data_IF_052864655575
#
_entry.id   IF_052864655575
#
_cell.length_a   1.000
_cell.length_b   1.000
_cell.length_c   1.000
_cell.angle_alpha   90.00
_cell.angle_beta   90.00
_cell.angle_gamma   90.00
#
_symmetry.space_group_name_H-M   'P 1'
#
loop_
_entity.id
_entity.type
_entity.pdbx_description
1 polymer ?
#
# COMPACT_ATOMS: atom_id res chain seq x y z
N UNK A 1 -37.03 0.49 5.65
CA UNK A 1 -37.65 0.26 4.22
C UNK A 1 -36.97 1.26 3.57
N UNK A 2 -36.33 1.01 2.15
CA UNK A 2 -36.04 0.69 1.17
C UNK A 2 -35.17 -0.01 0.64
N UNK A 3 -34.79 -1.57 0.49
CA UNK A 3 -34.23 -2.01 -0.46
C UNK A 3 -33.36 -1.77 -1.30
N UNK A 4 -32.33 -3.18 -1.20
CA UNK A 4 -31.10 -3.40 -2.21
C UNK A 4 -31.51 -3.62 -3.57
N UNK A 5 -30.92 -3.14 -4.56
CA UNK A 5 -30.69 -3.88 -5.81
C UNK A 5 -29.03 -4.62 -6.17
N UNK A 6 -28.94 -5.38 -6.29
CA UNK A 6 -27.58 -6.22 -6.58
C UNK A 6 -27.77 -6.44 -8.03
N UNK A 7 -27.14 -6.38 -9.00
CA UNK A 7 -27.17 -6.48 -10.47
C UNK A 7 -25.13 -7.65 -10.69
N UNK A 8 -25.52 -9.28 -10.89
CA UNK A 8 -24.62 -9.56 -11.70
C UNK A 8 -25.29 -10.07 -13.49
N UNK A 9 -23.92 -10.04 -13.43
CA UNK A 9 -24.72 -10.26 -14.67
C UNK A 9 -23.59 -11.24 -15.36
N UNK A 10 -23.53 -12.95 -15.16
CA UNK A 10 -22.43 -13.83 -15.89
C UNK A 10 -22.09 -13.42 -17.34
N UNK A 11 -21.09 -14.12 -17.99
CA UNK A 11 -20.54 -13.90 -19.54
C UNK A 11 -19.57 -15.21 -19.99
N UNK A 12 -20.02 -16.36 -19.67
CA UNK A 12 -19.22 -17.36 -19.79
C UNK A 12 -19.68 -17.98 -21.58
N UNK A 13 -18.71 -17.83 -22.60
CA UNK A 13 -18.64 -18.87 -24.02
C UNK A 13 -17.18 -19.59 -24.16
N UNK A 14 -17.47 -20.52 -24.19
CA UNK A 14 -16.10 -21.40 -24.48
C UNK A 14 -16.37 -21.45 -26.25
N UNK A 15 -15.02 -21.79 -26.59
CA UNK A 15 -15.00 -23.50 -27.05
C UNK A 15 -13.75 -23.46 -28.45
N UNK A 16 -13.44 -24.32 -28.49
CA UNK A 16 -12.17 -24.78 -29.83
C UNK A 16 -10.62 -24.78 -29.20
N UNK A 17 -10.53 -26.55 -28.57
CA UNK A 17 -10.33 -27.85 -29.23
C UNK A 17 -9.16 -28.33 -30.02
N UNK A 18 -8.51 -29.12 -29.60
CA UNK A 18 -7.78 -30.15 -30.21
C UNK A 18 -6.58 -30.00 -31.54
N UNK A 19 -5.58 -30.20 -30.67
CA UNK A 19 -4.77 -31.33 -31.58
C UNK A 19 -3.74 -32.27 -30.59
N UNK A 20 -3.87 -33.42 -30.71
CA UNK A 20 -3.19 -34.87 -30.64
C UNK A 20 -1.87 -34.94 -31.30
N UNK A 21 -0.81 -35.07 -31.04
CA UNK A 21 -0.15 -36.04 -31.56
C UNK A 21 0.65 -36.82 -30.53
N UNK A 22 0.27 -37.88 -30.53
CA UNK A 22 1.11 -39.39 -30.27
C UNK A 22 2.07 -40.00 -31.37
N UNK A 23 2.73 -40.77 -30.65
CA UNK A 23 3.96 -42.05 -31.29
C UNK A 23 4.95 -41.22 -31.97
N UNK A 24 6.33 -42.10 -31.34
CA UNK A 24 5.92 -43.38 -31.42
C UNK A 24 7.86 -43.67 -30.79
N UNK A 25 8.13 -44.36 -30.20
CA UNK A 25 9.18 -45.51 -30.17
C UNK A 25 10.55 -45.66 -30.86
N UNK A 26 11.14 -45.71 -29.99
CA UNK A 26 12.39 -47.26 -30.62
C UNK A 26 13.82 -47.22 -29.45
N UNK A 27 14.10 -48.45 -29.15
CA UNK A 27 15.22 -48.42 -28.40
C UNK A 27 16.22 -49.46 -29.04
N UNK A 28 17.40 -49.35 -28.56
CA UNK A 28 18.42 -50.56 -28.39
C UNK A 28 19.54 -50.09 -29.32
N UNK A 29 20.73 -50.65 -29.47
CA UNK A 29 21.65 -51.26 -27.97
C UNK A 29 23.00 -50.32 -27.49
N UNK A 30 23.42 -51.35 -26.99
CA UNK A 30 25.01 -50.84 -26.19
C UNK A 30 25.88 -51.35 -26.93
N UNK A 31 27.37 -50.81 -26.80
CA UNK A 31 28.30 -51.68 -26.48
C UNK A 31 28.82 -51.32 -25.93
N UNK A 32 29.65 -52.14 -24.47
CA UNK A 32 30.72 -52.32 -23.83
C UNK A 32 31.82 -51.51 -24.60
N UNK A 33 32.59 -50.96 -23.51
CA UNK A 33 34.54 -50.34 -23.55
C UNK A 33 34.76 -49.41 -23.10
N UNK A 34 35.16 -50.02 -22.19
CA UNK A 34 36.88 -49.38 -21.43
C UNK A 34 36.94 -47.81 -20.79
N UNK A 35 37.60 -47.93 -19.54
CA UNK A 35 38.21 -47.38 -18.78
C UNK A 35 39.29 -46.11 -19.21
N UNK A 36 38.94 -44.78 -19.08
CA UNK A 36 40.17 -43.71 -18.61
C UNK A 36 39.74 -43.00 -17.50
N UNK A 37 40.70 -42.80 -16.75
CA UNK A 37 40.87 -41.87 -15.27
C UNK A 37 40.71 -40.36 -15.71
N UNK A 38 40.47 -39.68 -15.28
CA UNK A 38 41.00 -38.18 -14.90
C UNK A 38 40.17 -36.98 -14.65
N UNK A 39 39.54 -36.33 -13.56
CA UNK A 39 38.86 -34.89 -13.33
C UNK A 39 37.98 -34.85 -12.73
N UNK A 40 37.66 -34.12 -11.48
CA UNK A 40 36.40 -33.92 -11.15
C UNK A 40 36.24 -32.50 -11.81
N UNK A 41 35.38 -32.24 -12.91
CA UNK A 41 34.82 -30.90 -13.61
C UNK A 41 33.64 -30.68 -12.16
N UNK A 42 34.27 -29.43 -11.78
CA UNK A 42 33.77 -28.73 -10.63
C UNK A 42 32.05 -28.81 -11.07
N UNK A 43 30.99 -29.02 -10.20
CA UNK A 43 29.87 -28.37 -9.84
C UNK A 43 30.06 -27.20 -10.41
N UNK A 44 29.58 -26.76 -11.86
CA UNK A 44 29.18 -25.33 -11.79
C UNK A 44 27.85 -24.82 -11.34
N UNK A 45 27.59 -24.03 -10.15
CA UNK A 45 26.98 -23.78 -9.35
C UNK A 45 26.59 -22.40 -10.14
N UNK A 46 25.76 -22.55 -10.83
CA UNK A 46 25.09 -21.20 -11.60
C UNK A 46 24.98 -20.23 -10.71
N UNK A 47 25.87 -19.05 -10.66
CA UNK A 47 26.00 -18.06 -10.05
C UNK A 47 24.32 -17.78 -9.76
N UNK A 48 24.05 -17.42 -8.62
CA UNK A 48 22.97 -17.51 -7.90
C UNK A 48 22.93 -16.24 -8.58
N UNK A 49 21.90 -15.79 -9.05
CA UNK A 49 21.39 -13.88 -9.58
C UNK A 49 21.13 -13.30 -8.14
N UNK A 50 21.67 -12.39 -7.73
CA UNK A 50 21.49 -12.04 -6.64
C UNK A 50 20.12 -11.98 -6.60
N UNK A 51 19.71 -11.99 -6.06
CA UNK A 51 17.66 -11.77 -5.88
C UNK A 51 17.82 -10.36 -4.68
N UNK A 52 17.42 -9.40 -5.97
CA UNK A 52 16.97 -8.64 -5.52
C UNK A 52 16.11 -8.12 -4.40
N UNK A 53 16.79 -7.86 -3.13
CA UNK A 53 16.06 -7.74 -2.06
C UNK A 53 14.53 -6.96 -2.81
N UNK A 54 13.42 -7.29 -1.56
CA UNK A 54 12.20 -7.19 -2.30
C UNK A 54 11.94 -5.59 -1.81
N UNK A 55 10.97 -5.13 -2.79
CA UNK A 55 10.76 -2.91 -2.28
C UNK A 55 10.11 -2.78 -3.25
N UNK A 56 10.29 -1.12 -4.16
CA UNK A 56 9.42 -0.98 -4.54
C UNK A 56 10.29 -0.01 -5.67
N UNK A 57 10.07 0.50 -6.88
CA UNK A 57 10.11 1.07 -8.01
C UNK A 57 9.22 2.15 -8.04
N UNK A 58 9.35 3.08 -7.52
CA UNK A 58 8.49 4.23 -7.73
C UNK A 58 8.54 5.80 -8.85
N UNK A 59 7.77 5.91 -9.46
CA UNK A 59 8.01 6.91 -10.48
C UNK A 59 6.98 8.09 -10.20
N UNK A 60 7.58 9.79 -10.41
CA UNK A 60 6.70 10.71 -10.52
C UNK A 60 6.26 10.87 -11.43
N UNK A 61 4.59 11.67 -11.76
CA UNK A 61 3.69 11.98 -12.74
C UNK A 61 3.40 13.43 -12.05
N UNK A 62 3.19 14.01 -13.52
CA UNK A 62 2.37 15.05 -13.59
C UNK A 62 1.47 15.96 -14.76
N UNK A 63 0.16 16.28 -14.30
CA UNK A 63 -0.38 17.03 -15.14
C UNK A 63 -0.73 18.18 -15.40
N UNK A 64 -0.54 19.32 -16.57
CA UNK A 64 -0.75 20.42 -16.31
C UNK A 64 -1.60 20.96 -17.46
N UNK A 65 -2.96 19.50 -17.95
CA UNK A 65 -3.73 19.66 -18.66
C UNK A 65 -5.08 20.04 -18.02
N UNK A 66 -5.19 19.85 -16.66
CA UNK A 66 -6.47 20.20 -16.02
C UNK A 66 -7.21 21.51 -15.84
N UNK A 67 -8.16 21.93 -15.66
CA UNK A 67 -8.79 23.10 -15.89
C UNK A 67 -8.03 24.31 -14.35
N UNK A 68 -8.65 23.29 -13.17
CA UNK A 68 -8.61 23.65 -12.20
C UNK A 68 -7.76 23.85 -11.43
N UNK A 69 -6.52 23.35 -11.71
CA UNK A 69 -5.72 22.86 -10.79
C UNK A 69 -4.27 23.65 -10.88
N UNK A 70 -3.44 24.28 -10.25
CA UNK A 70 -2.26 25.14 -10.28
C UNK A 70 -0.87 24.03 -10.32
N UNK A 71 -1.32 22.74 -9.27
CA UNK A 71 -0.82 22.16 -9.45
C UNK A 71 -1.09 20.32 -9.50
N UNK A 72 -0.86 19.70 -10.24
CA UNK A 72 -1.78 17.86 -9.85
C UNK A 72 -0.12 17.09 -10.18
N UNK A 73 0.33 16.45 -9.35
CA UNK A 73 1.74 15.79 -9.18
C UNK A 73 1.14 14.31 -8.26
N UNK A 74 1.99 13.41 -8.42
CA UNK A 74 1.33 12.00 -8.38
C UNK A 74 2.39 10.78 -8.66
N UNK A 75 2.85 10.08 -7.48
CA UNK A 75 3.81 9.51 -7.47
C UNK A 75 2.96 7.42 -7.66
N UNK A 76 3.10 7.62 -8.52
CA UNK A 76 3.20 5.59 -8.78
C UNK A 76 4.35 4.67 -8.16
N UNK A 77 3.92 3.46 -8.16
CA UNK A 77 4.48 2.48 -7.53
C UNK A 77 4.64 1.31 -8.20
N UNK A 78 5.84 -0.13 -8.23
CA UNK A 78 5.54 -1.44 -8.71
C UNK A 78 6.61 -2.09 -7.70
N UNK A 79 6.00 -3.10 -7.83
CA UNK A 79 6.55 -3.80 -7.12
C UNK A 79 8.05 -4.56 -7.70
N UNK A 80 9.41 -4.89 -6.80
CA UNK A 80 10.31 -5.58 -6.99
C UNK A 80 10.55 -6.46 -6.23
N UNK A 81 11.34 -7.51 -6.87
CA UNK A 81 12.45 -8.68 -6.20
C UNK A 81 10.97 -9.74 -5.74
N UNK A 82 9.62 -9.45 -5.84
CA UNK A 82 8.90 -10.32 -5.64
C UNK A 82 8.50 -11.84 -6.62
N UNK A 83 8.05 -12.83 -6.35
CA UNK A 83 7.12 -13.66 -6.88
C UNK A 83 6.33 -13.06 -8.05
N UNK A 84 6.03 -14.05 -9.82
CA UNK A 84 5.23 -12.86 -10.51
C UNK A 84 3.87 -12.56 -10.06
N UNK A 85 3.66 -13.78 -9.33
CA UNK A 85 2.33 -13.93 -9.08
C UNK A 85 1.89 -12.87 -7.95
N UNK A 86 3.07 -12.84 -6.64
CA UNK A 86 2.97 -12.14 -5.71
C UNK A 86 2.99 -10.85 -6.29
N UNK A 87 3.78 -10.14 -6.97
CA UNK A 87 3.92 -9.17 -7.90
C UNK A 87 2.54 -8.90 -8.45
N UNK A 88 1.67 -9.61 -9.33
CA UNK A 88 1.19 -9.13 -9.75
C UNK A 88 -0.28 -8.68 -8.66
N UNK A 89 -0.40 -9.17 -8.09
CA UNK A 89 -1.20 -8.94 -6.20
C UNK A 89 -1.17 -7.75 -6.06
N UNK A 90 0.09 -7.67 -5.79
CA UNK A 90 0.88 -6.22 -4.67
C UNK A 90 0.41 -4.79 -5.95
N UNK A 91 1.20 -5.22 -6.95
CA UNK A 91 1.11 -4.41 -7.93
C UNK A 91 -0.59 -3.97 -8.45
N UNK A 92 -1.69 -4.88 -8.53
CA UNK A 92 -2.99 -4.29 -8.29
C UNK A 92 -3.46 -3.31 -6.82
N UNK A 93 -3.05 -3.93 -6.21
CA UNK A 93 -3.13 -3.05 -4.44
C UNK A 93 -2.94 -1.65 -4.71
N UNK A 94 -1.83 -1.62 -4.87
CA UNK A 94 -0.61 -0.16 -4.93
C UNK A 94 -1.47 0.31 -6.11
N UNK A 95 -2.17 -0.11 -7.35
CA UNK A 95 -2.09 0.65 -8.42
C UNK A 95 -4.04 1.41 -7.81
N UNK A 96 -4.78 0.10 -7.22
CA UNK A 96 -6.01 0.25 -6.84
C UNK A 96 -5.98 1.87 -5.76
N UNK A 97 -5.18 2.05 -4.74
CA UNK A 97 -4.41 3.28 -3.99
C UNK A 97 -4.25 4.10 -4.41
N UNK A 98 -3.60 4.22 -5.44
CA UNK A 98 -3.24 4.92 -5.98
C UNK A 98 -4.38 6.11 -6.99
N UNK A 99 -4.67 5.08 -7.67
CA UNK A 99 -6.12 5.13 -8.85
C UNK A 99 -7.43 5.85 -8.12
N UNK A 100 -7.71 5.30 -6.93
CA UNK A 100 -8.72 5.84 -6.00
C UNK A 100 -8.66 7.25 -5.79
N UNK A 101 -7.23 7.53 -5.40
CA UNK A 101 -6.75 9.21 -4.94
C UNK A 101 -6.58 10.00 -6.01
N UNK A 102 -6.21 9.17 -7.23
CA UNK A 102 -6.50 10.36 -8.32
C UNK A 102 -7.56 10.59 -8.76
N UNK A 103 -8.15 9.28 -9.18
CA UNK A 103 -9.86 10.04 -9.79
C UNK A 103 -10.60 10.69 -8.61
N UNK A 104 -10.69 10.59 -7.40
CA UNK A 104 -10.80 11.75 -6.57
C UNK A 104 -10.89 12.63 -7.12
N UNK A 105 -9.39 13.29 -6.84
CA UNK A 105 -8.94 14.41 -7.59
C UNK A 105 -9.47 14.58 -9.17
N UNK A 106 -9.71 14.08 -10.31
CA UNK A 106 -9.77 14.50 -11.32
C UNK A 106 -11.32 14.79 -11.29
N UNK A 107 -11.57 13.84 -10.64
CA UNK A 107 -13.15 14.24 -10.45
C UNK A 107 -13.57 15.69 -9.66
N UNK A 108 -12.71 16.72 -9.45
CA UNK A 108 -12.68 17.56 -8.30
C UNK A 108 -12.39 18.51 -9.58
N UNK A 109 -11.69 18.14 -10.70
CA UNK A 109 -11.49 19.45 -11.80
C UNK A 109 -12.58 19.82 -12.39
N UNK A 110 -13.96 19.33 -12.53
CA UNK A 110 -15.06 19.72 -12.97
C UNK A 110 -15.68 21.02 -11.89
N UNK A 111 -15.50 21.22 -10.86
CA UNK A 111 -15.80 21.68 -9.85
C UNK A 111 -15.59 23.43 -10.29
N UNK A 112 -16.05 24.02 -9.26
CA UNK A 112 -15.70 25.48 -9.40
C UNK A 112 -15.03 26.08 -8.46
N UNK A 113 -13.88 27.41 -8.98
CA UNK A 113 -12.95 27.82 -7.83
C UNK A 113 -13.91 28.79 -7.22
N UNK A 114 -13.53 29.38 -5.75
CA UNK A 114 -14.08 30.12 -5.48
C UNK A 114 -13.88 31.94 -6.22
N UNK A 115 -14.93 32.77 -6.48
CA UNK A 115 -15.61 33.95 -6.89
C UNK A 115 -13.68 34.89 -7.24
N UNK A 116 -13.33 34.93 -9.05
CA UNK A 116 -12.43 35.25 -9.11
C UNK A 116 -10.92 34.51 -9.84
N UNK A 117 -11.05 33.28 -9.45
CA UNK A 117 -9.72 32.18 -9.11
C UNK A 117 -9.90 31.42 -10.78
N UNK A 118 -9.11 31.69 -11.79
CA UNK A 118 -8.71 30.17 -12.90
C UNK A 118 -8.90 29.14 -12.19
N UNK A 119 -7.99 29.00 -11.74
CA UNK A 119 -7.37 27.78 -10.71
C UNK A 119 -7.13 27.87 -9.30
N UNK A 120 -7.58 26.66 -8.51
CA UNK A 120 -7.51 27.22 -7.18
C UNK A 120 -7.44 25.71 -6.54
N UNK A 121 -7.27 24.76 -7.14
CA UNK A 121 -6.68 23.29 -7.04
C UNK A 121 -5.49 22.96 -6.77
N UNK A 122 -4.71 22.34 -5.48
CA UNK A 122 -3.51 21.76 -5.80
C UNK A 122 -3.90 20.21 -5.12
N UNK A 123 -3.09 19.37 -5.90
CA UNK A 123 -2.89 17.88 -5.29
C UNK A 123 -1.77 17.26 -5.48
N UNK A 124 -1.33 16.41 -4.33
CA UNK A 124 0.21 16.21 -4.35
C UNK A 124 -0.36 14.76 -3.70
N UNK A 125 0.47 13.55 -4.68
CA UNK A 125 0.16 12.35 -3.89
C UNK A 125 1.75 12.13 -3.83
N UNK A 126 2.12 11.53 -2.61
CA UNK A 126 3.84 11.13 -2.41
C UNK A 126 3.28 9.65 -2.03
N UNK A 127 4.77 9.14 -2.51
CA UNK A 127 4.56 7.57 -1.67
C UNK A 127 5.91 7.27 -1.19
N UNK A 128 5.71 6.73 0.30
CA UNK A 128 6.81 6.19 1.29
C UNK A 128 7.32 4.91 1.51
N UNK A 129 8.54 4.18 0.93
CA UNK A 129 8.73 3.06 1.50
C UNK A 129 9.15 3.30 2.97
N UNK A 130 8.72 2.27 3.75
CA UNK A 130 8.90 2.23 5.22
C UNK A 130 9.54 1.51 5.60
N UNK A 131 10.44 1.56 6.54
CA UNK A 131 11.28 0.30 6.87
C UNK A 131 10.67 -0.91 7.76
N UNK A 132 9.32 -1.58 7.33
CA UNK A 132 8.78 -2.50 8.05
C UNK A 132 9.77 -4.23 8.14
N UNK A 133 9.45 -4.68 9.25
CA UNK A 133 10.56 -5.60 9.47
C UNK A 133 10.33 -7.34 8.91
N UNK A 134 10.77 -8.11 8.96
CA UNK A 134 10.77 -9.57 8.42
C UNK A 134 10.21 -9.27 6.86
N UNK A 135 9.60 -10.58 6.26
CA UNK A 135 9.04 -10.47 4.75
C UNK A 135 7.84 -9.44 4.73
N UNK A 136 7.69 -8.57 5.23
CA UNK A 136 6.97 -7.42 5.12
C UNK A 136 7.22 -5.84 4.32
N UNK A 137 6.72 -5.66 3.50
CA UNK A 137 6.80 -4.55 2.40
C UNK A 137 6.15 -3.25 2.70
N UNK A 138 5.96 -1.95 3.06
CA UNK A 138 4.80 -1.26 3.44
C UNK A 138 5.52 0.27 2.91
N UNK A 139 4.36 0.61 2.19
CA UNK A 139 4.20 1.63 1.29
C UNK A 139 3.05 3.03 1.88
N UNK A 140 3.79 4.04 2.04
CA UNK A 140 2.60 5.09 2.77
C UNK A 140 2.22 5.82 1.35
N UNK A 141 1.00 6.08 1.77
CA UNK A 141 0.48 7.22 0.33
C UNK A 141 0.47 8.40 1.60
N UNK A 142 0.59 9.86 0.88
CA UNK A 142 0.18 10.69 1.51
C UNK A 142 -0.20 11.84 0.29
N UNK A 143 -1.52 12.28 0.73
CA UNK A 143 -2.39 12.84 -0.14
C UNK A 143 -2.47 14.30 0.24
N UNK A 144 -2.06 15.51 -0.46
CA UNK A 144 -1.72 17.05 0.19
C UNK A 144 -2.32 17.73 -0.55
N UNK A 145 -3.07 19.03 -0.28
CA UNK A 145 -3.69 19.97 -1.25
C UNK A 145 -4.90 20.82 -0.85
N UNK A 146 -5.31 21.38 -1.74
CA UNK A 146 -6.50 22.05 -1.35
C UNK A 146 -7.68 21.28 -2.80
N UNK A 147 -8.76 20.87 -2.36
CA UNK A 147 -9.58 20.49 -3.15
C UNK A 147 -9.79 21.66 -4.15
N UNK A 148 -10.70 21.53 -5.12
CA UNK A 148 -11.08 22.62 -5.86
C UNK A 148 -12.14 23.09 -5.60
N UNK A 149 -12.62 24.24 -5.22
CA UNK A 149 -13.47 24.83 -4.19
C UNK A 149 -13.45 25.13 -2.45
N UNK A 150 -12.15 24.38 -2.14
CA UNK A 150 -12.07 24.19 -0.92
C UNK A 150 -11.45 25.57 -0.67
N UNK A 151 -11.26 26.06 0.79
CA UNK A 151 -10.85 27.25 1.20
C UNK A 151 -9.82 26.71 2.14
N UNK A 152 -9.67 25.71 2.36
CA UNK A 152 -8.55 24.90 3.16
C UNK A 152 -8.32 23.57 2.55
N UNK A 153 -6.88 23.90 3.08
CA UNK A 153 -5.93 22.31 2.44
C UNK A 153 -6.42 21.00 2.65
N UNK A 154 -6.30 20.01 2.36
CA UNK A 154 -6.61 18.45 2.97
C UNK A 154 -5.36 17.72 3.26
N UNK A 155 -5.57 17.18 3.66
CA UNK A 155 -3.94 16.00 3.66
C UNK A 155 -5.02 14.23 4.90
N UNK A 156 -4.88 13.74 3.52
CA UNK A 156 -5.23 12.12 3.73
C UNK A 156 -3.80 11.44 4.33
N UNK A 157 -3.81 10.08 4.46
CA UNK A 157 -2.53 9.29 4.53
C UNK A 157 -3.19 7.75 4.65
N UNK A 158 -2.79 7.29 3.72
CA UNK A 158 -2.93 5.48 3.52
C UNK A 158 -1.23 4.81 3.66
N UNK A 159 -2.05 3.83 4.16
CA UNK A 159 -0.46 2.80 4.76
C UNK A 159 -0.96 0.81 4.16
N UNK A 160 -0.07 0.52 3.02
CA UNK A 160 -0.41 -0.58 2.18
C UNK A 160 0.88 -1.19 3.11
N UNK A 161 0.36 -2.24 3.84
CA UNK A 161 1.01 -3.57 4.08
C UNK A 161 0.88 -4.29 3.87
N UNK A 162 2.28 -5.10 3.25
CA UNK A 162 2.10 -6.28 1.97
C UNK A 162 3.16 -7.44 3.11
N UNK A 163 2.56 -8.79 2.86
CA UNK A 163 3.14 -9.76 2.82
C UNK A 163 4.37 -10.15 1.75
N UNK A 164 6.05 -9.81 1.43
CA UNK A 164 6.19 -10.25 0.13
C UNK A 164 6.68 -11.47 -0.37
N UNK A 165 6.27 -12.57 0.46
CA UNK A 165 6.16 -13.83 -0.27
C UNK A 165 4.86 -13.87 -0.93
N UNK A 166 3.47 -13.49 -0.72
CA UNK A 166 2.49 -13.82 -1.36
C UNK A 166 1.92 -12.71 -1.89
N UNK A 167 2.58 -11.45 -1.93
CA UNK A 167 1.63 -10.40 -2.56
C UNK A 167 0.39 -10.05 -1.68
N UNK A 168 0.35 -10.46 -0.60
CA UNK A 168 -1.21 -9.76 0.14
C UNK A 168 -0.69 -8.57 1.04
N UNK A 169 -2.23 -8.22 0.49
CA UNK A 169 -2.26 -7.33 2.32
C UNK A 169 -2.51 -7.96 3.60
N UNK A 170 -1.55 -7.55 4.45
CA UNK A 170 -1.63 -8.37 5.96
C UNK A 170 -2.35 -7.12 6.90
N UNK A 171 -3.63 -7.72 7.77
CA UNK A 171 -4.16 -7.05 8.30
C UNK A 171 -3.69 -6.64 10.19
N UNK A 172 -3.40 -5.50 10.57
CA UNK A 172 -3.10 -5.13 11.82
C UNK A 172 -3.16 -6.26 12.84
N UNK A 173 -4.62 -6.96 12.65
CA UNK A 173 -4.77 -8.23 13.41
C UNK A 173 -3.64 -9.51 13.81
N UNK A 174 -2.58 -9.40 12.25
CA UNK A 174 -1.41 -10.33 13.02
C UNK A 174 -0.37 -9.92 13.67
N UNK A 175 -0.62 -8.44 13.82
CA UNK A 175 0.34 -7.55 15.06
C UNK A 175 -0.25 -7.06 16.71
N UNK A 176 -1.55 -7.23 16.60
CA UNK A 176 -2.55 -6.98 17.60
C UNK A 176 -3.50 -7.82 17.51
N UNK A 177 -3.59 -8.61 18.08
CA UNK A 177 -4.62 -10.27 18.70
C UNK A 177 -5.74 -9.39 19.13
N UNK A 178 -6.99 -10.06 19.18
CA UNK A 178 -7.96 -9.36 19.68
C UNK A 178 -7.91 -9.20 20.57
N UNK A 179 -7.54 -10.18 21.67
CA UNK A 179 -7.27 -10.15 23.24
C UNK A 179 -6.40 -8.75 23.79
N UNK A 180 -5.28 -8.31 22.92
CA UNK A 180 -5.10 -7.12 23.44
C UNK A 180 -5.37 -5.63 22.71
N UNK A 181 -6.12 -5.51 21.79
CA UNK A 181 -6.87 -4.88 21.14
C UNK A 181 -7.19 -3.69 22.19
N UNK A 182 -7.82 -3.45 23.23
CA UNK A 182 -8.32 -2.49 24.47
C UNK A 182 -6.98 -2.05 24.45
N UNK A 183 -5.68 -2.67 25.24
CA UNK A 183 -4.37 -2.52 25.47
C UNK A 183 -4.00 -1.74 24.83
N UNK A 184 -3.82 -1.67 23.35
CA UNK A 184 -3.01 -1.48 22.08
C UNK A 184 -3.96 -0.12 21.76
N UNK A 185 -5.08 -0.10 22.21
CA UNK A 185 -6.13 1.25 21.54
C UNK A 185 -5.78 2.24 23.06
N UNK A 186 -5.59 1.54 24.17
CA UNK A 186 -5.42 2.70 24.92
C UNK A 186 -4.08 3.35 25.12
N UNK A 187 -3.44 2.82 24.73
CA UNK A 187 -1.68 2.68 24.11
C UNK A 187 -1.75 4.17 23.13
N UNK A 188 -2.53 3.73 21.99
CA UNK A 188 -2.72 4.83 20.65
C UNK A 188 -3.66 5.87 21.13
N UNK A 189 -4.34 5.84 22.55
CA UNK A 189 -4.77 7.05 22.21
C UNK A 189 -4.14 8.14 23.48
N UNK A 190 -2.98 7.15 24.42
CA UNK A 190 -2.13 8.11 25.24
C UNK A 190 -1.16 8.71 24.55
N UNK A 191 -0.74 8.38 23.50
CA UNK A 191 0.44 8.82 22.46
C UNK A 191 -0.35 9.84 21.35
N UNK A 192 -1.89 9.87 21.17
CA UNK A 192 -2.99 11.24 20.52
C UNK A 192 -2.74 12.13 21.85
N UNK A 193 -2.96 11.65 23.00
CA UNK A 193 -3.04 12.46 24.08
C UNK A 193 -1.60 13.40 24.11
N UNK A 194 -0.55 13.05 23.78
CA UNK A 194 0.66 13.30 23.89
C UNK A 194 1.45 14.44 23.16
N UNK A 195 0.47 13.83 21.96
CA UNK A 195 0.74 14.53 20.52
C UNK A 195 -0.02 15.88 20.96
N UNK A 196 -1.25 15.69 21.57
CA UNK A 196 -1.81 16.87 20.86
C UNK A 196 -1.48 18.01 22.16
N UNK A 197 -0.94 17.39 23.44
CA UNK A 197 -0.41 18.52 24.59
C UNK A 197 0.85 19.30 24.32
N UNK A 198 2.18 18.26 23.37
CA UNK A 198 3.23 18.75 22.64
C UNK A 198 2.54 19.82 21.90
N UNK A 199 1.56 19.74 20.74
CA UNK A 199 0.90 20.63 19.25
C UNK A 199 0.38 21.96 20.47
N UNK A 200 -0.40 21.98 21.72
CA UNK A 200 -1.30 23.02 22.45
C UNK A 200 -2.74 22.83 22.58
N UNK A 201 -3.00 21.67 22.00
CA UNK A 201 -4.13 21.76 21.39
C UNK A 201 -5.30 20.64 22.36
N UNK A 202 -4.42 19.97 23.60
CA UNK A 202 -5.06 18.81 24.60
C UNK A 202 -6.03 19.72 25.46
N UNK A 203 -7.37 19.13 25.19
CA UNK A 203 -8.00 20.36 26.62
C UNK A 203 -8.83 18.19 27.57
N UNK A 204 -7.85 18.16 28.76
CA UNK A 204 -8.04 17.45 29.72
C UNK A 204 -9.64 17.19 29.83
N UNK A 205 -10.91 18.19 29.91
CA UNK A 205 -12.40 17.77 29.72
C UNK A 205 -12.88 17.47 28.44
N UNK A 206 -12.00 17.13 27.65
CA UNK A 206 -12.64 16.71 26.35
C UNK A 206 -11.66 15.98 25.43
N UNK A 207 -10.91 15.01 26.07
CA UNK A 207 -10.00 13.80 25.49
C UNK A 207 -10.40 13.51 23.95
N UNK A 208 -9.41 13.49 23.31
CA UNK A 208 -9.71 13.22 21.77
C UNK A 208 -9.62 11.54 22.11
N UNK A 209 -10.80 10.73 21.72
CA UNK A 209 -10.76 9.24 21.98
C UNK A 209 -11.39 8.63 20.70
N UNK A 210 -9.88 8.27 19.84
CA UNK A 210 -10.00 7.54 18.84
C UNK A 210 -9.41 5.91 18.95
N UNK A 211 -10.56 5.32 17.61
CA UNK A 211 -10.94 3.99 17.42
C UNK A 211 -10.13 3.64 16.31
N UNK A 212 -9.90 2.08 16.31
CA UNK A 212 -9.54 1.53 14.77
C UNK A 212 -10.31 2.40 13.68
N UNK A 213 -11.70 2.33 13.46
CA UNK A 213 -11.82 3.17 12.39
C UNK A 213 -11.60 4.77 12.19
N UNK A 214 -10.96 5.19 13.36
CA UNK A 214 -10.18 6.45 13.16
C UNK A 214 -8.53 6.47 11.91
N UNK A 215 -8.03 4.92 12.22
CA UNK A 215 -7.13 5.07 12.01
C UNK A 215 -6.62 4.85 10.96
N UNK A 216 -6.27 5.79 10.12
CA UNK A 216 -5.88 5.94 8.82
C UNK A 216 -4.97 4.99 8.06
N UNK A 217 -3.90 4.47 8.56
CA UNK A 217 -2.92 3.74 8.33
C UNK A 217 -1.85 3.03 9.23
N UNK A 218 -0.96 1.80 9.33
CA UNK A 218 -0.39 1.66 10.37
C UNK A 218 1.01 0.72 9.80
N UNK A 219 2.35 0.35 10.29
CA UNK A 219 2.89 -0.38 9.80
C UNK A 219 3.83 -0.79 10.95
N UNK A 220 4.29 -2.23 10.73
CA UNK A 220 4.82 -3.03 12.00
C UNK A 220 6.67 -2.46 11.87
N UNK A 221 7.30 -1.58 12.32
CA UNK A 221 8.25 -1.38 12.14
C UNK A 221 9.44 -2.59 13.15
N UNK A 222 10.18 -2.35 13.30
CA UNK A 222 11.41 -3.51 13.95
C UNK A 222 10.66 -3.37 15.93
N UNK A 223 10.98 -2.37 16.49
CA UNK A 223 10.39 -1.85 17.74
C UNK A 223 9.06 -1.75 18.44
N UNK A 224 8.00 -1.39 17.24
CA UNK A 224 7.03 -0.57 17.16
C UNK A 224 5.94 -0.85 16.07
N UNK A 225 4.97 -0.88 16.39
CA UNK A 225 3.81 0.00 15.87
C UNK A 225 3.95 1.23 15.08
N UNK A 226 3.96 1.61 14.08
CA UNK A 226 3.82 3.32 13.53
C UNK A 226 1.79 3.29 13.00
N UNK A 227 1.29 4.56 13.84
CA UNK A 227 0.01 4.51 13.27
C UNK A 227 0.02 6.19 12.89
N UNK A 228 -1.14 6.32 11.47
CA UNK A 228 -1.29 7.56 11.19
C UNK A 228 -2.66 8.05 11.24
N UNK A 229 -3.19 8.88 11.40
CA UNK A 229 -4.03 9.84 11.08
C UNK A 229 -4.50 10.55 10.35
N UNK A 230 -5.55 10.56 9.71
CA UNK A 230 -5.12 11.68 8.68
C UNK A 230 -5.67 12.95 9.42
N UNK A 231 -5.86 14.42 8.38
CA UNK A 231 -6.35 15.25 9.57
C UNK A 231 -7.64 15.40 9.52
N UNK A 232 -7.73 16.18 10.84
CA UNK A 232 -9.37 15.64 11.39
C UNK A 232 -9.69 14.72 12.07
N UNK A 233 -8.84 13.15 12.01
CA UNK A 233 -8.86 12.20 13.05
C UNK A 233 -8.92 12.46 14.27
N UNK A 234 -7.14 12.55 14.80
CA UNK A 234 -7.03 12.81 16.01
C UNK A 234 -6.57 14.21 16.72
N UNK A 235 -6.75 14.96 15.66
CA UNK A 235 -6.92 16.76 16.20
C UNK A 235 -7.77 17.45 15.31
N UNK A 236 -7.33 18.98 15.66
CA UNK A 236 -7.96 20.21 14.95
C UNK A 236 -7.11 20.16 13.47
N UNK A 237 -7.17 20.53 12.77
CA UNK A 237 -6.72 20.97 11.50
C UNK A 237 -5.71 21.18 11.33
N UNK A 238 -5.59 22.23 12.40
CA UNK A 238 -4.06 22.73 12.53
C UNK A 238 -2.45 22.14 12.71
N UNK A 239 -2.94 20.95 13.44
CA UNK A 239 -2.11 19.51 13.57
C UNK A 239 -1.82 19.10 12.42
N UNK A 240 -2.43 19.23 11.37
CA UNK A 240 -2.13 18.23 10.04
C UNK A 240 -3.10 17.06 10.37
N UNK A 241 -2.21 15.86 9.79
CA UNK A 241 -2.00 14.31 10.09
C UNK A 241 -1.30 14.04 11.22
N UNK A 242 -1.63 13.40 11.83
CA UNK A 242 -0.92 12.78 13.19
C UNK A 242 -0.21 11.69 13.43
N UNK A 243 0.58 11.80 13.37
CA UNK A 243 1.74 10.08 13.67
C UNK A 243 2.31 9.34 15.19
N UNK A 244 1.74 8.94 15.32
CA UNK A 244 1.95 7.87 16.69
C UNK A 244 2.79 6.86 16.77
N UNK A 245 3.46 6.35 17.66
CA UNK A 245 3.96 4.84 17.97
C UNK A 245 3.97 4.27 19.27
N UNK A 246 3.43 3.22 18.93
CA UNK A 246 3.12 2.40 20.40
C UNK A 246 3.77 1.09 19.98
N UNK A 247 4.05 0.57 21.60
CA UNK A 247 5.12 -0.73 21.28
C UNK A 247 4.11 -1.57 20.78
N UNK A 248 4.98 -3.30 20.95
CA UNK A 248 4.15 -4.34 20.48
C UNK A 248 3.45 -4.47 21.79
N UNK A 249 2.12 -5.33 21.63
CA UNK A 249 1.01 -5.74 22.65
C UNK A 249 2.06 -6.48 23.48
N UNK A 250 2.23 -6.36 24.80
CA UNK A 250 3.36 -7.41 25.61
C UNK A 250 4.52 -7.56 25.37
N UNK A 251 5.25 -6.72 24.66
CA UNK A 251 6.40 -6.21 24.75
C UNK A 251 7.09 -5.38 26.27
#
# INVERSE_FOLDING_TARGET
MFRRVASLAAGALALAACSSIDSLNEAMPLPSGSRAVSEPAGDATAPAMPVSAAGFAIQTHARTDLRNYDRFSFMTATTKGLAPDAAARADERIRGMVDAAVNDALAADDGACIEGEATCGIFELTLDVLPCSGEILCLKQDVNGVPVGSATSDQRVDVLVLDSVTGRAVDLSRFVPIEATEEFLAAVNAEVAAAQQQAGFYDPAYPTEVTEDDIAGWAPLSDRIQIWFSRYSAGPGAMGAVTVSVPYPGS
#
